data_IF_976715486644
#
_entry.id   IF_976715486644
#
_cell.length_a   1.000
_cell.length_b   1.000
_cell.length_c   1.000
_cell.angle_alpha   90.00
_cell.angle_beta   90.00
_cell.angle_gamma   90.00
#
_symmetry.space_group_name_H-M   'P 1'
#
loop_
_entity.id
_entity.type
_entity.pdbx_description
1 polymer ?
#
# COMPACT_ATOMS: atom_id res chain seq x y z
N UNK A 1 28.66 -47.05 9.98
CA UNK A 1 27.88 -46.54 10.87
C UNK A 1 27.64 -45.10 10.55
N UNK A 2 26.24 -45.33 9.98
CA UNK A 2 25.39 -44.33 11.11
C UNK A 2 25.26 -43.14 10.44
N UNK A 3 25.12 -41.88 9.54
CA UNK A 3 23.05 -42.04 9.18
C UNK A 3 23.04 -40.43 9.95
N UNK A 4 23.07 -39.61 9.30
CA UNK A 4 21.88 -38.17 9.54
C UNK A 4 21.94 -37.19 8.76
N UNK A 5 21.22 -36.74 8.03
CA UNK A 5 19.58 -37.17 7.25
C UNK A 5 18.87 -35.67 6.57
N UNK A 6 19.36 -36.63 5.11
CA UNK A 6 18.47 -35.14 4.35
C UNK A 6 17.18 -34.48 4.89
N UNK A 7 16.80 -33.66 5.23
CA UNK A 7 15.53 -32.78 5.26
C UNK A 7 15.28 -31.96 4.06
N UNK A 8 14.77 -32.39 3.42
CA UNK A 8 13.91 -32.12 1.97
C UNK A 8 12.66 -31.77 2.20
N UNK A 9 13.11 -30.54 2.44
CA UNK A 9 11.56 -29.75 2.84
C UNK A 9 10.74 -29.93 1.16
N UNK A 10 10.04 -30.42 1.29
CA UNK A 10 9.14 -30.25 0.06
C UNK A 10 8.16 -28.78 0.09
N UNK A 11 8.52 -28.03 -0.26
CA UNK A 11 7.87 -27.24 -0.58
C UNK A 11 6.55 -27.38 -1.57
N UNK A 12 5.45 -27.52 -0.81
CA UNK A 12 4.32 -27.49 -1.86
C UNK A 12 4.06 -26.28 -2.64
N UNK A 13 4.21 -26.23 -3.54
CA UNK A 13 4.18 -25.11 -4.20
C UNK A 13 2.33 -25.43 -4.60
N UNK A 14 1.59 -24.30 -3.74
CA UNK A 14 0.37 -24.59 -4.15
C UNK A 14 0.36 -23.05 -5.03
N UNK A 15 -0.28 -23.73 -6.43
CA UNK A 15 -0.90 -22.61 -7.90
C UNK A 15 -2.04 -21.85 -6.85
N UNK A 16 -1.34 -20.69 -6.13
CA UNK A 16 -2.36 -19.94 -6.07
C UNK A 16 -2.92 -19.40 -7.43
N UNK A 17 -4.15 -19.54 -7.59
CA UNK A 17 -4.68 -19.20 -9.11
C UNK A 17 -4.90 -17.54 -8.68
N UNK A 18 -3.97 -17.02 -9.55
CA UNK A 18 -4.52 -15.52 -9.89
C UNK A 18 -6.10 -15.06 -9.91
N UNK A 19 -6.14 -13.83 -8.84
CA UNK A 19 -7.50 -14.13 -9.51
C UNK A 19 -7.31 -12.65 -10.06
N UNK A 20 -7.70 -12.88 -11.49
CA UNK A 20 -7.38 -11.63 -12.66
C UNK A 20 -8.93 -10.98 -12.57
N UNK A 21 -8.90 -9.61 -12.55
CA UNK A 21 -10.23 -8.60 -13.04
C UNK A 21 -9.89 -8.20 -14.21
N UNK A 22 -10.26 -8.67 -15.35
CA UNK A 22 -10.66 -8.40 -17.17
C UNK A 22 -11.86 -7.85 -17.30
N UNK A 23 -12.70 -7.38 -16.37
CA UNK A 23 -13.73 -6.95 -16.23
C UNK A 23 -14.39 -6.16 -15.13
N UNK A 24 -14.67 -4.70 -15.85
CA UNK A 24 -15.14 -3.59 -14.54
C UNK A 24 -16.03 -4.20 -13.50
N UNK A 25 -15.57 -4.02 -11.87
CA UNK A 25 -16.08 -4.65 -10.89
C UNK A 25 -16.04 -3.98 -9.80
N UNK A 26 -17.57 -4.21 -9.11
CA UNK A 26 -18.02 -3.17 -7.73
C UNK A 26 -18.28 -4.26 -6.99
N UNK A 27 -17.40 -4.47 -5.34
CA UNK A 27 -17.60 -5.35 -4.74
C UNK A 27 -18.05 -4.27 -3.45
N UNK A 28 -19.04 -4.76 -2.61
CA UNK A 28 -19.99 -4.37 -1.35
C UNK A 28 -19.62 -5.11 -0.67
N UNK A 29 -18.63 -5.04 0.46
CA UNK A 29 -18.12 -5.70 1.25
C UNK A 29 -17.22 -4.83 2.71
N UNK A 30 -17.69 -4.80 3.93
CA UNK A 30 -17.49 -4.43 5.24
C UNK A 30 -16.08 -5.06 5.32
N UNK A 31 -15.92 -6.48 4.79
CA UNK A 31 -14.30 -7.54 5.25
C UNK A 31 -14.21 -7.75 3.78
N UNK A 32 -12.67 -7.50 3.53
CA UNK A 32 -12.20 -8.05 2.29
C UNK A 32 -11.26 -8.84 2.62
N UNK A 33 -11.00 -10.11 2.60
CA UNK A 33 -9.59 -11.28 2.98
C UNK A 33 -9.43 -12.11 2.07
N UNK A 34 -8.35 -12.24 1.23
CA UNK A 34 -8.30 -12.65 0.53
C UNK A 34 -6.55 -13.51 0.56
N UNK A 35 -6.15 -14.64 -0.22
CA UNK A 35 -4.86 -14.89 -0.07
C UNK A 35 -4.75 -15.51 -1.62
N UNK A 36 -3.67 -14.93 -2.41
CA UNK A 36 -3.49 -15.09 -4.09
C UNK A 36 -2.90 -14.06 -4.65
N UNK A 37 -2.79 -14.60 -5.96
CA UNK A 37 -2.23 -13.47 -6.36
C UNK A 37 -3.34 -12.27 -6.97
N UNK A 38 -3.26 -11.42 -7.61
CA UNK A 38 -4.33 -10.60 -8.30
C UNK A 38 -3.62 -9.46 -9.15
N UNK A 39 -4.20 -9.56 -10.21
CA UNK A 39 -4.24 -8.84 -11.63
C UNK A 39 -5.37 -7.74 -12.02
N UNK A 40 -5.28 -6.75 -12.06
CA UNK A 40 -6.41 -5.76 -12.49
C UNK A 40 -5.73 -5.19 -13.65
N UNK A 41 -6.61 -5.81 -15.05
CA UNK A 41 -6.34 -5.29 -16.41
C UNK A 41 -6.17 -3.93 -16.94
N UNK A 42 -5.30 -3.62 -17.38
CA UNK A 42 -5.66 -2.43 -18.07
C UNK A 42 -6.96 -2.04 -18.96
N UNK A 43 -7.63 -0.95 -18.71
CA UNK A 43 -8.81 -0.51 -18.84
C UNK A 43 -9.89 -1.02 -18.15
N UNK A 44 -10.23 -1.45 -17.29
CA UNK A 44 -10.39 -2.04 -16.48
C UNK A 44 -10.55 -1.43 -15.20
N UNK A 45 -11.47 -1.14 -14.12
CA UNK A 45 -11.70 -1.21 -12.80
C UNK A 45 -11.86 -2.17 -11.87
N UNK A 46 -11.11 -2.30 -10.59
CA UNK A 46 -11.96 -2.43 -9.05
C UNK A 46 -11.74 -1.73 -8.26
N UNK A 47 -13.04 -1.89 -7.88
CA UNK A 47 -13.49 -0.73 -6.76
C UNK A 47 -14.24 -1.93 -5.58
N UNK A 48 -13.46 -1.80 -4.19
CA UNK A 48 -14.45 -2.15 -3.27
C UNK A 48 -14.88 -1.17 -2.07
N UNK A 49 -16.23 -0.61 -1.98
CA UNK A 49 -16.48 0.21 -1.66
C UNK A 49 -17.63 -0.52 -0.02
N UNK A 50 -18.09 0.48 1.01
CA UNK A 50 -18.52 0.21 2.51
C UNK A 50 -17.55 -0.44 3.01
N UNK A 51 -16.39 -0.53 2.61
CA UNK A 51 -15.17 -1.53 3.22
C UNK A 51 -15.00 -0.88 4.57
N UNK A 52 -14.40 -1.67 5.13
CA UNK A 52 -13.72 -1.24 6.65
C UNK A 52 -12.24 -1.88 7.09
N UNK A 53 -12.63 -3.32 6.82
CA UNK A 53 -10.83 -3.64 6.83
C UNK A 53 -10.88 -4.54 5.13
N UNK A 54 -9.47 -4.49 4.55
CA UNK A 54 -9.30 -5.20 3.38
C UNK A 54 -7.93 -5.37 3.69
N UNK A 55 -7.25 -7.19 3.37
CA UNK A 55 -6.58 -7.76 3.92
C UNK A 55 -6.30 -8.64 2.39
N UNK A 56 -5.23 -8.40 2.06
CA UNK A 56 -4.71 -9.34 1.07
C UNK A 56 -3.28 -9.74 1.14
N UNK A 57 -2.99 -10.75 0.81
CA UNK A 57 -1.38 -11.89 0.62
C UNK A 57 -1.86 -12.20 -0.47
N UNK A 58 -0.37 -11.79 -1.23
CA UNK A 58 -0.14 -12.40 -2.47
C UNK A 58 1.11 -11.48 -3.58
N UNK A 59 1.19 -11.71 -4.46
CA UNK A 59 1.35 -10.56 -5.81
C UNK A 59 0.13 -9.98 -5.99
N UNK A 60 0.58 -8.64 -6.20
CA UNK A 60 -0.68 -7.89 -6.40
C UNK A 60 -0.25 -6.76 -7.81
N UNK A 61 -0.87 -6.75 -8.41
CA UNK A 61 -0.19 -6.33 -9.97
C UNK A 61 -1.57 -5.13 -10.56
N UNK A 62 -1.34 -4.03 -10.27
CA UNK A 62 -2.47 -2.81 -11.15
C UNK A 62 -2.59 -2.13 -12.35
N UNK A 63 -2.78 -2.74 -13.43
CA UNK A 63 -2.74 -1.95 -15.14
C UNK A 63 -4.14 -1.35 -15.05
N UNK A 64 -4.35 -1.28 -14.38
CA UNK A 64 -6.12 -0.76 -14.35
C UNK A 64 -6.32 0.33 -13.30
N UNK A 65 -7.18 -0.29 -12.44
CA UNK A 65 -8.20 1.21 -11.31
C UNK A 65 -8.24 0.29 -10.81
N UNK A 66 -7.64 0.60 -9.38
CA UNK A 66 -8.01 -0.12 -8.13
C UNK A 66 -8.30 0.92 -6.68
N UNK A 67 -9.78 0.77 -6.40
CA UNK A 67 -10.10 1.42 -5.51
C UNK A 67 -10.65 0.96 -4.19
N UNK A 68 -10.13 1.39 -3.31
CA UNK A 68 -11.21 0.70 -1.81
C UNK A 68 -11.39 2.31 -1.31
N UNK A 69 -13.18 2.34 -0.64
CA UNK A 69 -13.88 3.30 0.03
C UNK A 69 -14.32 2.99 0.77
N UNK A 70 -14.92 3.39 1.91
CA UNK A 70 -15.71 3.86 3.24
C UNK A 70 -16.66 4.92 3.09
N UNK A 71 -18.01 4.76 3.37
CA UNK A 71 -18.64 5.38 3.65
C UNK A 71 -18.92 5.82 5.20
N UNK A 72 -18.30 4.68 5.99
CA UNK A 72 -19.00 4.12 7.18
C UNK A 72 -18.18 5.81 7.87
N UNK A 73 -19.27 6.47 8.52
CA UNK A 73 -18.77 7.96 9.16
C UNK A 73 -17.78 7.67 10.74
N UNK A 74 -18.16 6.45 11.10
CA UNK A 74 -17.27 6.36 12.47
C UNK A 74 -16.21 5.55 12.40
N UNK A 75 -16.26 4.26 11.61
CA UNK A 75 -14.52 3.27 11.81
C UNK A 75 -14.33 3.92 10.37
N UNK A 76 -12.89 3.96 10.49
CA UNK A 76 -11.52 4.64 9.11
C UNK A 76 -11.65 3.00 8.56
N UNK A 77 -10.89 3.20 7.21
CA UNK A 77 -10.49 2.03 5.97
C UNK A 77 -9.36 1.63 6.81
N UNK A 78 -9.09 0.26 7.39
CA UNK A 78 -7.94 -0.44 7.52
C UNK A 78 -7.45 -1.36 6.16
N UNK A 79 -6.42 -1.10 5.43
CA UNK A 79 -5.81 -1.62 3.92
C UNK A 79 -4.89 -2.63 4.66
N UNK A 80 -4.70 -3.79 4.14
CA UNK A 80 -3.23 -4.26 4.37
C UNK A 80 -2.99 -4.63 2.68
N UNK A 81 -2.08 -4.82 2.38
CA UNK A 81 -1.60 -5.32 0.89
C UNK A 81 0.06 -6.26 1.69
N UNK A 82 -0.03 -7.34 1.78
CA UNK A 82 1.09 -7.57 2.30
C UNK A 82 1.92 -9.42 1.38
N UNK A 83 2.72 -8.85 1.14
CA UNK A 83 3.82 -9.64 0.13
C UNK A 83 4.86 -9.87 0.42
N UNK A 84 5.70 -10.69 1.28
CA UNK A 84 7.42 -10.42 1.42
C UNK A 84 7.89 -11.29 0.61
N UNK A 85 7.34 -12.18 -0.29
CA UNK A 85 8.00 -13.04 -1.23
C UNK A 85 7.88 -12.33 -2.76
N UNK A 86 7.42 -11.22 -3.09
CA UNK A 86 6.70 -11.18 -4.79
C UNK A 86 6.24 -9.94 -4.82
N UNK A 87 6.11 -9.31 -5.62
CA UNK A 87 5.84 -7.84 -6.19
C UNK A 87 4.34 -6.93 -5.64
N UNK A 88 4.46 -5.83 -5.36
CA UNK A 88 3.45 -5.41 -5.75
C UNK A 88 3.71 -4.04 -6.73
N UNK A 89 2.77 -4.27 -7.42
CA UNK A 89 3.40 -3.01 -9.03
C UNK A 89 2.29 -2.38 -9.44
N UNK A 90 1.92 -1.21 -9.59
CA UNK A 90 1.01 -0.03 -10.13
C UNK A 90 1.76 0.53 -11.36
N UNK A 91 1.04 0.49 -12.05
CA UNK A 91 0.91 0.92 -13.50
C UNK A 91 0.08 1.98 -13.99
N UNK A 92 -1.31 1.65 -13.56
CA UNK A 92 -2.68 2.38 -13.38
C UNK A 92 -2.81 3.03 -12.31
N UNK A 93 -4.00 3.73 -11.82
CA UNK A 93 -4.96 4.85 -11.04
C UNK A 93 -5.08 3.84 -9.81
N UNK A 94 -4.95 4.47 -8.70
CA UNK A 94 -5.21 3.56 -7.51
C UNK A 94 -5.37 4.65 -6.29
N UNK A 95 -6.73 4.11 -5.73
CA UNK A 95 -6.65 4.85 -4.22
C UNK A 95 -6.94 3.88 -3.14
N UNK A 96 -7.40 4.53 -2.00
CA UNK A 96 -7.81 4.29 -0.98
C UNK A 96 -8.39 5.49 0.07
N UNK A 97 -9.61 5.61 0.16
CA UNK A 97 -10.17 6.58 0.89
C UNK A 97 -11.05 6.30 1.80
N UNK A 98 -10.86 6.92 3.03
CA UNK A 98 -11.40 7.29 4.23
C UNK A 98 -11.32 9.07 4.26
N UNK A 99 -11.52 9.91 3.63
CA UNK A 99 -12.04 10.73 3.96
C UNK A 99 -12.99 11.80 5.04
N UNK A 100 -13.77 10.68 5.42
CA UNK A 100 -15.21 10.87 5.96
C UNK A 100 -16.02 10.11 6.65
N UNK A 101 -14.28 9.56 7.81
CA UNK A 101 -14.75 8.58 8.76
C UNK A 101 -14.22 9.59 9.54
N UNK A 102 -14.85 9.34 11.05
CA UNK A 102 -13.98 9.60 12.73
C UNK A 102 -13.26 9.53 12.79
N UNK A 103 -12.85 8.23 12.90
CA UNK A 103 -11.81 7.66 12.99
C UNK A 103 -10.59 7.38 12.35
N UNK A 104 -8.98 7.15 12.48
CA UNK A 104 -8.13 7.98 11.28
C UNK A 104 -7.59 6.31 10.28
N UNK A 105 -7.77 6.07 9.09
CA UNK A 105 -6.90 5.31 8.03
C UNK A 105 -5.81 4.49 8.71
N UNK A 106 -6.07 3.41 8.41
CA UNK A 106 -4.68 2.71 8.46
C UNK A 106 -4.41 1.92 7.10
N UNK A 107 -3.24 2.34 6.32
CA UNK A 107 -3.29 1.74 5.37
C UNK A 107 -1.86 1.12 5.30
N UNK A 108 -1.43 -0.27 5.00
CA UNK A 108 0.35 -0.71 4.82
C UNK A 108 0.33 -1.34 3.51
N UNK A 109 1.16 -1.37 2.36
CA UNK A 109 1.63 -2.10 1.58
C UNK A 109 3.13 -2.26 2.17
N UNK A 110 2.97 -3.89 2.13
CA UNK A 110 4.77 -4.62 2.40
C UNK A 110 4.84 -5.39 1.12
N UNK A 111 5.87 -5.59 0.54
CA UNK A 111 6.43 -6.64 -0.53
C UNK A 111 8.06 -6.41 -0.28
N UNK A 112 8.10 -7.94 -1.07
CA UNK A 112 9.48 -7.97 -1.60
C UNK A 112 10.04 -6.65 -2.51
N UNK A 113 9.24 -6.72 -3.44
CA UNK A 113 9.43 -5.48 -4.48
C UNK A 113 8.45 -4.32 -4.74
N UNK A 114 8.25 -3.10 -4.44
CA UNK A 114 7.46 -2.23 -4.80
C UNK A 114 7.79 -1.61 -6.07
N UNK A 115 7.25 -1.49 -6.96
CA UNK A 115 7.00 -0.58 -8.08
C UNK A 115 5.71 0.22 -8.75
N UNK A 116 6.15 1.47 -8.89
CA UNK A 116 5.03 2.29 -8.90
C UNK A 116 5.33 3.62 -10.39
N UNK A 117 4.61 3.13 -11.08
CA UNK A 117 5.21 4.27 -12.57
C UNK A 117 3.38 4.97 -12.92
N UNK A 118 2.24 4.45 -12.47
CA UNK A 118 1.18 5.18 -12.29
C UNK A 118 0.69 6.01 -10.93
N UNK A 119 -0.30 5.91 -10.87
CA UNK A 119 -0.76 7.14 -9.43
C UNK A 119 -1.38 6.53 -8.30
N UNK A 120 -0.97 7.01 -7.08
CA UNK A 120 -1.58 6.32 -6.13
C UNK A 120 -1.96 7.49 -5.25
N UNK A 121 -3.03 7.45 -4.39
CA UNK A 121 -3.71 8.35 -3.41
C UNK A 121 -4.27 7.70 -2.16
N UNK A 122 -3.65 8.18 -1.28
CA UNK A 122 -4.13 7.66 0.08
C UNK A 122 -4.66 8.51 1.17
N UNK A 123 -6.21 8.70 1.02
CA UNK A 123 -6.78 9.78 1.75
C UNK A 123 -7.48 9.66 3.10
N UNK A 124 -7.35 10.40 3.97
CA UNK A 124 -8.26 9.56 5.46
C UNK A 124 -8.42 11.25 5.98
N UNK A 125 -8.90 11.03 7.45
CA UNK A 125 -9.17 11.99 8.09
C UNK A 125 -8.50 11.98 9.45
N UNK A 126 -6.99 12.71 9.47
CA UNK A 126 -6.50 12.73 11.04
C UNK A 126 -6.90 13.41 12.41
N UNK A 127 -8.16 13.84 12.53
CA UNK A 127 -8.53 14.97 13.53
C UNK A 127 -8.70 13.63 14.84
N UNK A 128 -8.90 12.73 14.55
CA UNK A 128 -8.78 12.11 15.83
C UNK A 128 -8.36 10.62 15.60
N UNK A 129 -7.15 10.49 16.46
CA UNK A 129 -6.64 9.40 16.81
C UNK A 129 -5.53 9.83 16.01
N UNK A 130 -4.81 7.77 15.79
CA UNK A 130 -3.34 8.33 14.99
C UNK A 130 -3.42 6.97 13.67
N UNK A 131 -3.50 8.00 12.35
CA UNK A 131 -3.43 7.17 11.03
C UNK A 131 -2.29 6.83 10.97
N UNK A 132 -2.32 5.83 10.29
CA UNK A 132 -1.05 4.57 9.41
C UNK A 132 -0.90 4.91 7.99
N UNK A 133 0.00 5.11 7.81
CA UNK A 133 0.28 5.02 5.73
C UNK A 133 1.09 4.81 5.60
N UNK A 134 1.70 3.05 5.48
CA UNK A 134 3.10 2.57 4.98
C UNK A 134 2.80 2.27 3.74
N UNK A 135 4.02 2.44 3.13
CA UNK A 135 4.37 1.29 1.90
C UNK A 135 6.02 0.93 2.47
N UNK A 136 5.95 -0.06 2.57
CA UNK A 136 7.78 -0.95 3.14
C UNK A 136 7.49 -1.78 2.00
N UNK A 137 8.86 -2.20 1.49
CA UNK A 137 9.62 -2.67 0.35
C UNK A 137 11.31 -3.08 0.41
N UNK A 138 11.65 -4.40 0.06
CA UNK A 138 13.20 -4.76 0.03
C UNK A 138 13.17 -3.51 -1.48
N UNK A 139 12.78 -3.93 -2.31
CA UNK A 139 12.97 -3.25 -3.48
C UNK A 139 12.13 -1.69 -3.41
N UNK A 140 12.37 -0.56 -3.53
CA UNK A 140 11.04 0.11 -3.66
C UNK A 140 11.64 1.35 -5.00
N UNK A 141 11.03 1.32 -5.58
CA UNK A 141 10.95 2.33 -6.87
C UNK A 141 9.75 2.78 -7.31
N UNK A 142 9.68 4.13 -7.60
CA UNK A 142 8.34 5.23 -7.59
C UNK A 142 9.07 6.12 -9.14
N UNK A 143 8.48 5.67 -10.09
CA UNK A 143 8.15 6.61 -11.54
C UNK A 143 7.64 7.76 -11.40
N UNK A 144 6.30 7.48 -10.63
CA UNK A 144 4.59 7.61 -10.69
C UNK A 144 4.51 9.07 -9.57
N UNK A 145 3.55 9.12 -9.44
CA UNK A 145 2.86 10.00 -8.38
C UNK A 145 2.44 9.09 -7.13
N UNK A 146 2.78 9.75 -6.08
CA UNK A 146 2.21 8.67 -4.62
C UNK A 146 1.42 9.80 -3.74
N UNK A 147 0.24 9.81 -3.59
CA UNK A 147 -0.12 11.13 -2.92
C UNK A 147 -0.59 10.79 -1.49
N UNK A 148 -0.06 11.50 -0.46
CA UNK A 148 -1.06 10.65 0.99
C UNK A 148 -1.37 12.25 1.53
N UNK A 149 -2.85 12.04 1.84
CA UNK A 149 -3.99 13.46 2.37
C UNK A 149 -4.48 13.08 3.11
N UNK A 150 -4.57 14.19 4.61
CA UNK A 150 -5.29 13.90 5.15
C UNK A 150 -6.16 15.24 5.38
N UNK A 151 -7.72 15.10 5.68
CA UNK A 151 -8.18 16.55 5.76
C UNK A 151 -7.89 17.07 6.99
N UNK A 152 -7.18 16.76 7.67
CA UNK A 152 -7.09 17.31 9.00
C UNK A 152 -5.35 16.64 9.48
N UNK A 153 -4.45 17.22 9.50
CA UNK A 153 -3.00 16.54 10.44
C UNK A 153 -3.33 15.77 11.86
N UNK A 154 -2.89 14.57 12.11
CA UNK A 154 -2.84 13.63 13.10
C UNK A 154 -1.72 14.42 14.18
N UNK A 155 -1.51 14.73 15.63
CA UNK A 155 -0.84 14.98 15.99
C UNK A 155 0.36 14.17 16.09
N UNK A 156 0.19 13.04 16.08
CA UNK A 156 0.90 11.81 16.40
C UNK A 156 0.80 10.72 14.58
N UNK A 157 0.60 11.03 13.74
CA UNK A 157 0.26 9.76 12.60
C UNK A 157 1.30 10.25 12.17
N UNK A 158 1.98 9.09 11.42
CA UNK A 158 3.35 9.32 10.36
C UNK A 158 2.43 8.21 9.01
N UNK A 159 3.53 8.96 8.16
CA UNK A 159 3.97 8.65 6.38
C UNK A 159 5.10 7.75 7.07
N UNK A 160 5.20 6.11 6.59
CA UNK A 160 6.52 5.26 7.05
C UNK A 160 6.47 5.28 5.30
N UNK A 161 8.03 5.16 4.88
CA UNK A 161 8.64 4.54 3.47
C UNK A 161 9.49 4.00 3.70
N UNK A 162 9.76 3.50 2.56
CA UNK A 162 10.98 2.19 2.80
C UNK A 162 11.29 1.24 3.25
N UNK A 163 12.60 0.56 3.93
CA UNK A 163 12.49 -0.94 3.79
C UNK A 163 12.17 -1.01 5.10
N UNK A 164 11.22 -2.04 5.32
CA UNK A 164 11.21 -2.91 6.62
C UNK A 164 12.40 -2.79 7.14
N UNK A 165 12.08 -3.13 8.55
CA UNK A 165 13.48 -2.93 9.33
C UNK A 165 13.58 -5.08 9.60
N UNK A 166 12.63 -5.40 8.92
CA UNK A 166 12.44 -7.17 9.16
C UNK A 166 13.35 -7.35 7.46
N UNK A 167 13.14 -6.57 6.57
CA UNK A 167 13.92 -7.29 5.23
C UNK A 167 15.27 -6.27 4.47
N UNK A 168 15.96 -5.70 5.43
CA UNK A 168 17.07 -4.87 5.38
C UNK A 168 17.34 -3.29 5.48
N UNK A 169 18.50 -3.08 4.77
CA UNK A 169 18.59 -1.42 4.62
C UNK A 169 18.74 -1.03 3.20
N UNK A 170 17.58 -1.06 2.92
CA UNK A 170 17.11 -0.60 1.60
C UNK A 170 17.44 0.71 1.22
N UNK A 171 17.36 0.80 0.04
CA UNK A 171 17.05 2.87 -0.43
C UNK A 171 16.15 2.96 -1.14
N UNK A 172 15.01 4.03 -0.81
CA UNK A 172 14.19 4.55 -1.79
C UNK A 172 14.76 4.73 -2.91
N UNK A 173 14.61 4.78 -4.29
CA UNK A 173 14.40 4.95 -5.69
C UNK A 173 13.07 5.78 -5.33
N UNK A 174 13.62 7.08 -5.94
CA UNK A 174 11.86 8.37 -6.26
C UNK A 174 12.96 8.71 -7.60
N UNK A 175 12.04 8.49 -9.03
CA UNK A 175 11.99 9.13 -9.53
C UNK A 175 11.15 9.89 -10.51
N UNK A 176 10.15 9.61 -9.57
CA UNK A 176 8.42 9.82 -9.66
C UNK A 176 8.53 11.44 -8.79
N UNK A 177 6.96 11.23 -8.21
CA UNK A 177 6.60 12.56 -7.23
C UNK A 177 5.71 11.87 -5.92
N UNK A 178 6.74 12.25 -4.70
CA UNK A 178 5.41 11.87 -3.37
C UNK A 178 4.75 13.14 -2.84
N UNK A 179 3.98 13.39 -2.77
CA UNK A 179 3.20 14.22 -2.10
C UNK A 179 2.59 13.95 -0.61
N UNK A 180 2.35 14.92 0.17
CA UNK A 180 2.31 14.72 1.29
C UNK A 180 1.82 16.43 1.60
N UNK A 181 -0.12 16.34 1.93
CA UNK A 181 -1.07 17.29 2.28
C UNK A 181 -1.21 16.27 4.07
N UNK A 182 -1.57 17.51 4.81
CA UNK A 182 -1.11 17.60 5.67
C UNK A 182 -1.11 16.37 7.16
N UNK A 183 0.73 16.06 6.90
CA UNK A 183 1.23 14.88 6.78
C UNK A 183 2.52 15.25 8.02
N UNK A 184 2.96 13.87 8.68
CA UNK A 184 3.94 14.05 9.10
C UNK A 184 4.76 12.72 8.66
N UNK A 185 5.90 13.20 8.02
CA UNK A 185 6.80 12.27 7.27
C UNK A 185 8.06 11.80 7.95
N UNK A 186 8.18 10.83 8.55
CA UNK A 186 9.93 10.72 9.14
C UNK A 186 10.56 9.39 8.37
N UNK A 187 11.60 10.35 7.59
CA UNK A 187 12.55 9.62 6.88
C UNK A 187 13.22 8.80 7.50
N UNK A 188 12.85 7.77 7.66
CA UNK A 188 13.87 6.14 8.25
C UNK A 188 14.89 5.54 7.32
N UNK A 189 14.73 6.03 5.45
CA UNK A 189 15.71 5.31 4.86
C UNK A 189 16.10 6.35 4.16
N UNK A 190 17.01 5.74 3.72
CA UNK A 190 18.18 6.41 2.51
C UNK A 190 16.64 7.00 0.98
N UNK A 191 17.12 8.34 0.80
CA UNK A 191 16.38 8.38 -0.95
C UNK A 191 17.53 8.66 -1.73
N UNK A 192 17.07 8.21 -2.68
CA UNK A 192 18.26 8.32 -4.15
C UNK A 192 17.00 8.66 -5.17
N UNK A 193 17.67 8.93 -6.55
CA UNK A 193 16.75 9.45 -7.72
C UNK A 193 16.48 11.17 -8.16
N UNK A 194 15.67 11.18 -8.90
CA UNK A 194 15.87 12.57 -9.61
C UNK A 194 14.50 13.14 -9.88
N UNK A 195 13.29 12.48 -8.74
CA UNK A 195 12.18 12.83 -8.23
C UNK A 195 12.12 13.96 -7.40
N UNK A 196 10.81 13.93 -6.66
CA UNK A 196 10.60 14.50 -5.76
C UNK A 196 9.94 14.74 -4.85
N UNK A 197 9.70 15.15 -3.66
CA UNK A 197 8.52 15.12 -2.13
C UNK A 197 8.29 16.24 -2.14
N UNK A 198 7.12 16.67 -2.76
CA UNK A 198 5.97 17.96 -2.49
C UNK A 198 5.59 17.75 -1.11
N UNK A 199 5.98 18.74 -0.41
CA UNK A 199 5.91 18.83 1.38
C UNK A 199 4.42 20.13 1.12
N UNK A 200 3.18 19.92 0.90
CA UNK A 200 1.90 20.57 1.28
C UNK A 200 1.68 21.03 2.30
N UNK A 201 0.27 21.40 2.80
CA UNK A 201 0.15 22.43 3.79
C UNK A 201 -0.28 22.07 5.03
N UNK A 202 0.47 22.43 5.87
CA UNK A 202 0.64 21.67 7.37
C UNK A 202 1.37 20.28 7.57
N UNK A 203 2.12 19.79 6.67
CA UNK A 203 3.25 18.54 6.85
C UNK A 203 4.73 19.04 7.19
N UNK A 204 5.61 17.93 7.70
CA UNK A 204 6.74 18.39 8.12
C UNK A 204 6.93 16.85 7.86
N UNK A 205 8.21 16.86 7.45
CA UNK A 205 9.66 15.79 7.45
C UNK A 205 10.74 16.12 8.54
N UNK A 206 10.61 14.97 8.96
CA UNK A 206 11.78 14.62 10.04
C UNK A 206 12.98 13.59 9.66
N UNK A 207 14.33 13.70 10.04
CA UNK A 207 15.36 13.04 9.70
C UNK A 207 15.56 11.95 10.52
#
# INVERSE_FOLDING_TARGET
MSWLKYAAIALCAVSTRAAEISLDRIDRDTVSLAIGDYKIDEGVYWSIIDNTLTSFTGGFENDGSFYITTDNRLIGLTVSIINLLKTISNSGDWAFNASRTLTPPSYTLSSLNFQNTGSMWFGGDGSLGVPLMTVQSHTWENDGLIVFSLNKRSTSGEVILGASLELGTGTITNDGTVCLINQVYHQTTAIDGSGCFDIGSDSNVWL
#
